data_IF_305847971909
#
_entry.id   IF_305847971909
#
_cell.length_a   1.000
_cell.length_b   1.000
_cell.length_c   1.000
_cell.angle_alpha   90.00
_cell.angle_beta   90.00
_cell.angle_gamma   90.00
#
_symmetry.space_group_name_H-M   'P 1'
#
loop_
_entity.id
_entity.type
_entity.pdbx_description
1 polymer ?
#
# COMPACT_ATOMS: atom_id res chain seq x y z
N UNK A 1 51.14 -5.39 -27.17
CA UNK A 1 51.02 -4.51 -25.93
C UNK A 1 50.23 -3.57 -25.70
N UNK A 2 50.09 -2.64 -26.59
CA UNK A 2 48.81 -1.66 -26.98
C UNK A 2 47.19 -2.38 -27.40
N UNK A 3 47.60 -3.15 -28.42
CA UNK A 3 46.14 -4.13 -29.00
C UNK A 3 45.87 -4.97 -27.85
N UNK A 4 46.47 -5.71 -27.12
CA UNK A 4 46.79 -6.29 -25.65
C UNK A 4 45.55 -6.12 -24.75
N UNK A 5 46.17 -4.41 -24.43
CA UNK A 5 45.47 -3.42 -23.26
C UNK A 5 43.81 -2.90 -24.09
N UNK A 6 44.09 -3.07 -25.48
CA UNK A 6 42.51 -2.62 -25.75
C UNK A 6 41.12 -3.84 -26.01
N UNK A 7 41.96 -4.91 -26.42
CA UNK A 7 40.85 -6.04 -26.25
C UNK A 7 40.85 -6.40 -24.63
N UNK A 8 41.52 -6.07 -23.66
CA UNK A 8 40.89 -6.53 -22.36
C UNK A 8 40.12 -5.36 -21.87
N UNK A 9 40.21 -3.72 -22.06
CA UNK A 9 39.09 -2.62 -21.87
C UNK A 9 37.74 -2.53 -22.73
N UNK A 10 37.79 -3.27 -23.66
CA UNK A 10 36.39 -4.07 -24.20
C UNK A 10 35.80 -5.39 -23.65
N UNK A 11 37.18 -6.09 -23.14
CA UNK A 11 36.63 -7.15 -22.51
C UNK A 11 36.01 -6.64 -20.76
N UNK A 12 36.24 -5.86 -20.72
CA UNK A 12 35.72 -5.33 -19.15
C UNK A 12 34.82 -4.68 -19.25
N UNK A 13 34.73 -3.61 -20.51
CA UNK A 13 33.19 -2.71 -20.66
C UNK A 13 31.92 -3.79 -21.10
N UNK A 14 32.36 -5.05 -21.95
CA UNK A 14 30.97 -6.17 -21.76
C UNK A 14 30.46 -6.66 -20.57
N UNK A 15 31.68 -6.91 -19.68
CA UNK A 15 31.66 -7.45 -18.64
C UNK A 15 30.58 -6.61 -17.70
N UNK A 16 30.94 -5.16 -17.70
CA UNK A 16 30.42 -4.34 -16.94
C UNK A 16 28.68 -4.08 -17.41
N UNK A 17 28.79 -4.16 -18.62
CA UNK A 17 27.21 -3.69 -19.36
C UNK A 17 26.40 -5.22 -19.04
N UNK A 18 26.69 -6.53 -19.18
CA UNK A 18 26.51 -7.97 -18.94
C UNK A 18 25.98 -7.35 -17.01
N UNK A 19 26.36 -6.91 -16.67
CA UNK A 19 25.96 -6.51 -15.28
C UNK A 19 24.98 -5.53 -14.73
N UNK A 20 25.10 -4.50 -15.36
CA UNK A 20 24.07 -3.74 -15.72
C UNK A 20 22.45 -4.18 -15.98
N UNK A 21 22.61 -4.77 -17.11
CA UNK A 21 21.63 -5.51 -18.18
C UNK A 21 20.96 -6.59 -17.06
N UNK A 22 21.74 -7.26 -16.13
CA UNK A 22 21.16 -7.99 -15.13
C UNK A 22 20.52 -7.32 -14.25
N UNK A 23 21.15 -6.10 -13.35
CA UNK A 23 20.44 -5.41 -12.80
C UNK A 23 19.36 -4.40 -13.31
N UNK A 24 19.17 -4.21 -13.97
CA UNK A 24 18.04 -3.54 -15.31
C UNK A 24 17.14 -4.79 -15.62
N UNK A 25 17.38 -6.32 -15.55
CA UNK A 25 16.16 -6.84 -15.81
C UNK A 25 15.61 -7.13 -14.23
N UNK A 26 16.01 -7.39 -13.14
CA UNK A 26 15.47 -6.97 -11.88
C UNK A 26 14.65 -6.14 -11.62
N UNK A 27 14.97 -4.83 -12.04
CA UNK A 27 14.38 -3.40 -11.53
C UNK A 27 13.21 -3.39 -12.46
N UNK A 28 13.17 -4.15 -14.01
CA UNK A 28 12.09 -3.73 -14.71
C UNK A 28 11.23 -5.06 -14.02
N UNK A 29 11.40 -6.10 -13.95
CA UNK A 29 10.53 -7.21 -12.74
C UNK A 29 9.75 -6.93 -11.66
N UNK A 30 10.62 -6.23 -10.98
CA UNK A 30 9.53 -5.34 -9.60
C UNK A 30 8.59 -4.05 -10.22
N UNK A 31 9.14 -3.23 -10.99
CA UNK A 31 8.67 -2.31 -11.57
C UNK A 31 7.17 -2.77 -12.48
N UNK A 32 7.15 -4.36 -13.03
CA UNK A 32 6.27 -5.07 -13.66
C UNK A 32 5.21 -5.63 -12.61
N UNK A 33 5.78 -5.89 -11.59
CA UNK A 33 5.06 -6.16 -10.17
C UNK A 33 3.97 -5.39 -9.44
N UNK A 34 4.90 -3.95 -9.41
CA UNK A 34 4.13 -3.06 -8.90
C UNK A 34 3.12 -2.61 -9.70
N UNK A 35 3.02 -2.70 -11.31
CA UNK A 35 1.88 -2.11 -12.11
C UNK A 35 0.72 -3.02 -11.93
N UNK A 36 1.34 -4.21 -11.76
CA UNK A 36 0.12 -5.31 -11.79
C UNK A 36 -0.35 -4.92 -10.36
N UNK A 37 0.27 -4.74 -9.30
CA UNK A 37 -0.83 -4.44 -8.01
C UNK A 37 -1.62 -3.04 -8.55
N UNK A 38 -1.05 -1.97 -8.81
CA UNK A 38 -1.75 -0.95 -9.39
C UNK A 38 -3.13 -1.22 -10.32
N UNK A 39 -2.56 -2.23 -11.53
CA UNK A 39 -3.41 -2.92 -12.50
C UNK A 39 -5.16 -3.47 -12.22
N UNK A 40 -4.55 -4.25 -10.82
CA UNK A 40 -5.28 -5.19 -10.20
C UNK A 40 -6.42 -4.08 -9.30
N UNK A 41 -5.82 -3.14 -8.67
CA UNK A 41 -6.25 -2.40 -7.96
C UNK A 41 -7.39 -0.90 -8.58
N UNK A 42 -6.87 -0.92 -10.02
CA UNK A 42 -7.45 0.52 -10.79
C UNK A 42 -8.36 -0.77 -11.50
N UNK A 43 -8.26 -1.74 -12.08
CA UNK A 43 -9.26 -2.55 -13.08
C UNK A 43 -10.57 -3.00 -12.19
N UNK A 44 -10.30 -3.27 -10.77
CA UNK A 44 -11.35 -3.97 -10.46
C UNK A 44 -12.30 -3.37 -9.05
N UNK A 45 -11.47 -2.41 -9.01
CA UNK A 45 -12.08 -1.33 -7.59
C UNK A 45 -13.00 -1.57 -6.80
N UNK A 46 -12.84 -3.13 -6.10
CA UNK A 46 -13.90 -3.61 -5.07
C UNK A 46 -12.99 -5.49 -5.33
N UNK A 47 -12.75 -5.79 -3.93
CA UNK A 47 -11.96 -6.80 -3.13
C UNK A 47 -10.56 -6.84 -3.93
N UNK A 48 -9.89 -6.69 -2.89
CA UNK A 48 -10.34 -6.61 -1.50
C UNK A 48 -8.82 -6.05 -0.50
N UNK A 49 -8.92 -5.18 0.13
CA UNK A 49 -7.74 -4.78 1.36
C UNK A 49 -7.65 -6.20 2.41
N UNK A 50 -8.21 -7.36 1.90
CA UNK A 50 -7.77 -8.62 2.54
C UNK A 50 -6.78 -9.61 1.71
N UNK A 51 -6.74 -9.17 0.44
CA UNK A 51 -5.45 -9.57 0.05
C UNK A 51 -3.90 -9.22 -0.02
N UNK A 52 -4.12 -8.18 0.68
CA UNK A 52 -2.93 -7.27 1.12
C UNK A 52 -2.46 -6.97 2.13
N UNK A 53 -3.82 -7.25 2.98
CA UNK A 53 -3.41 -7.35 4.50
C UNK A 53 -4.66 -8.87 5.01
N UNK A 54 -3.72 -9.89 5.37
CA UNK A 54 -4.44 -11.31 5.15
C UNK A 54 -4.22 -11.24 6.51
N UNK A 55 -4.20 -10.26 7.71
CA UNK A 55 -4.30 -9.84 8.94
C UNK A 55 -6.12 -9.18 9.41
N UNK A 56 -6.61 -8.72 8.34
CA UNK A 56 -7.98 -8.74 8.27
C UNK A 56 -8.89 -9.18 7.23
N UNK A 57 -8.62 -10.17 6.56
CA UNK A 57 -8.89 -10.78 5.64
C UNK A 57 -10.27 -11.53 6.09
N UNK A 58 -11.09 -11.85 7.24
CA UNK A 58 -11.93 -12.35 8.07
C UNK A 58 -12.88 -11.14 8.45
N UNK A 59 -12.33 -9.81 8.75
CA UNK A 59 -13.07 -8.59 9.08
C UNK A 59 -13.72 -7.84 8.31
N UNK A 60 -14.47 -7.80 7.38
CA UNK A 60 -15.21 -6.80 6.22
C UNK A 60 -15.60 -5.64 7.01
N UNK A 61 -15.70 -5.88 8.34
CA UNK A 61 -15.63 -3.67 8.91
C UNK A 61 -14.16 -3.41 8.68
N UNK A 62 -13.37 -3.66 9.34
CA UNK A 62 -12.09 -3.67 9.21
C UNK A 62 -11.38 -2.81 7.30
N UNK A 63 -11.97 -4.26 6.42
CA UNK A 63 -11.34 -3.49 5.51
C UNK A 63 -12.58 -2.18 4.55
N UNK A 64 -13.81 -2.51 5.11
CA UNK A 64 -14.25 -1.08 4.95
C UNK A 64 -13.90 0.37 5.39
N UNK A 65 -13.36 -0.03 6.75
CA UNK A 65 -13.09 1.13 7.54
C UNK A 65 -11.32 1.80 6.47
N UNK A 66 -10.56 0.50 6.45
CA UNK A 66 -9.31 0.93 5.50
C UNK A 66 -9.43 1.77 4.40
N UNK A 67 -10.58 1.07 3.47
CA UNK A 67 -11.33 1.55 2.02
C UNK A 67 -11.60 2.94 2.47
N UNK A 68 -12.84 3.39 3.40
CA UNK A 68 -12.95 4.56 3.75
C UNK A 68 -11.89 5.39 3.95
N UNK A 69 -11.06 5.02 4.80
CA UNK A 69 -9.96 6.04 5.07
C UNK A 69 -8.61 6.15 3.94
N UNK A 70 -8.61 5.28 3.06
CA UNK A 70 -8.23 5.26 1.70
C UNK A 70 -8.51 6.55 0.66
N UNK A 71 -9.97 6.55 0.58
CA UNK A 71 -10.77 7.57 0.14
C UNK A 71 -10.47 8.57 0.54
N UNK A 72 -10.90 9.36 1.97
CA UNK A 72 -10.60 10.63 3.09
C UNK A 72 -9.55 10.92 2.98
N UNK A 73 -8.66 10.00 2.75
CA UNK A 73 -6.74 10.12 3.43
C UNK A 73 -7.00 10.39 4.73
N UNK A 74 -7.68 11.24 5.28
CA UNK A 74 -7.88 10.93 7.30
C UNK A 74 -9.04 11.19 7.30
N UNK A 75 -9.08 10.66 8.96
CA UNK A 75 -10.91 10.72 9.15
C UNK A 75 -10.89 10.68 10.73
N UNK A 76 -11.79 11.20 11.90
CA UNK A 76 -11.72 10.76 12.89
C UNK A 76 -13.33 9.45 12.72
N UNK A 77 -13.58 8.96 14.46
CA UNK A 77 -14.17 7.92 14.17
C UNK A 77 -15.68 8.41 14.16
N UNK A 78 -16.25 9.63 13.99
CA UNK A 78 -17.63 10.09 13.74
C UNK A 78 -17.99 9.97 12.43
N UNK A 79 -16.51 10.20 11.60
CA UNK A 79 -16.33 10.61 9.99
C UNK A 79 -16.50 9.05 9.21
N UNK A 80 -15.81 8.40 9.91
CA UNK A 80 -15.36 6.68 9.09
C UNK A 80 -16.72 6.22 9.72
N UNK A 81 -17.35 6.76 10.98
CA UNK A 81 -18.93 6.04 11.52
C UNK A 81 -19.96 6.33 10.22
N UNK A 82 -20.01 7.30 10.04
CA UNK A 82 -20.64 8.44 8.74
C UNK A 82 -20.97 7.25 7.72
N UNK A 83 -19.57 7.57 6.95
CA UNK A 83 -18.70 6.87 5.51
C UNK A 83 -19.63 5.35 5.38
N UNK A 84 -18.87 4.34 6.68
CA UNK A 84 -19.50 3.34 6.95
C UNK A 84 -20.90 2.95 7.13
N UNK A 85 -21.67 3.71 7.54
CA UNK A 85 -22.97 3.57 7.44
C UNK A 85 -24.22 3.59 6.20
N UNK A 86 -22.83 4.71 5.64
CA UNK A 86 -23.52 5.12 4.06
C UNK A 86 -23.48 4.04 3.09
N UNK A 87 -22.22 3.49 3.29
CA UNK A 87 -21.99 2.37 2.35
C UNK A 87 -22.47 1.05 2.64
N UNK A 88 -22.90 1.08 4.15
CA UNK A 88 -23.76 -0.73 4.94
C UNK A 88 -24.73 -0.78 5.35
N UNK A 89 -25.56 0.67 5.41
CA UNK A 89 -26.78 1.16 5.98
C UNK A 89 -26.65 0.84 7.41
N UNK A 90 -25.50 0.10 7.84
CA UNK A 90 -25.15 0.19 9.37
C UNK A 90 -24.30 0.50 9.72
N UNK A 91 -24.02 1.15 10.85
CA UNK A 91 -22.76 1.19 12.00
C UNK A 91 -23.04 1.91 12.89
N UNK A 92 -21.90 1.19 14.21
CA UNK A 92 -21.92 1.89 15.63
C UNK A 92 -20.33 2.39 15.71
N UNK A 93 -20.34 3.59 16.39
CA UNK A 93 -18.98 4.32 16.80
C UNK A 93 -18.37 3.68 17.35
N UNK A 94 -18.94 2.44 18.26
CA UNK A 94 -18.58 1.76 19.68
C UNK A 94 -17.63 0.51 18.32
N UNK A 95 -17.95 -0.06 17.28
CA UNK A 95 -17.68 -1.18 16.68
C UNK A 95 -16.65 0.00 15.44
N UNK A 96 -16.94 0.89 15.22
CA UNK A 96 -15.43 1.65 14.56
C UNK A 96 -14.14 1.89 15.42
N UNK A 97 -14.57 2.37 16.77
CA UNK A 97 -13.29 2.46 17.43
C UNK A 97 -12.92 1.02 18.04
N UNK A 98 -13.21 -0.07 18.40
CA UNK A 98 -12.91 -0.97 18.35
C UNK A 98 -11.96 -1.27 17.24
N UNK A 99 -12.77 -1.00 16.03
CA UNK A 99 -11.59 -1.76 15.14
C UNK A 99 -10.59 -0.75 14.46
N UNK A 100 -10.22 0.43 14.77
CA UNK A 100 -9.99 1.47 14.79
C UNK A 100 -8.25 0.96 15.78
N UNK A 101 -8.78 0.90 16.44
CA UNK A 101 -7.89 -0.07 17.41
C UNK A 101 -6.96 -1.17 16.94
N UNK A 102 -7.64 -2.02 16.40
CA UNK A 102 -7.28 -2.72 16.66
C UNK A 102 -6.02 -2.84 15.23
N UNK A 103 -6.83 -1.66 13.79
CA UNK A 103 -6.06 -1.60 12.80
C UNK A 103 -4.79 -0.80 13.07
N UNK A 104 -4.98 -0.11 13.81
CA UNK A 104 -3.47 0.60 14.59
C UNK A 104 -2.65 -0.02 15.54
N UNK A 105 -3.16 -0.96 16.36
CA UNK A 105 -1.52 -2.06 16.94
C UNK A 105 -1.37 -3.07 15.43
N UNK A 106 -1.97 -3.37 14.61
CA UNK A 106 -1.43 -4.22 13.59
C UNK A 106 -0.44 -2.87 12.30
N UNK A 107 -0.58 -2.01 12.48
CA UNK A 107 0.30 -0.79 11.92
C UNK A 107 -0.36 -0.63 10.57
N UNK A 108 -1.69 -0.78 10.61
CA UNK A 108 -2.46 -0.91 9.49
C UNK A 108 -2.73 0.59 8.84
N UNK A 109 -3.20 1.19 10.03
CA UNK A 109 -3.63 3.02 10.51
C UNK A 109 -2.46 3.68 11.58
N UNK A 110 -2.37 4.39 10.99
CA UNK A 110 -1.89 5.93 12.07
C UNK A 110 -2.61 6.75 12.46
N UNK A 111 -2.29 7.15 13.80
CA UNK A 111 -2.79 8.48 14.00
C UNK A 111 -2.30 9.79 13.59
N UNK A 112 -2.78 10.40 12.91
CA UNK A 112 -2.65 11.61 12.38
C UNK A 112 -2.94 12.92 12.79
N UNK A 113 -2.14 14.25 13.06
CA UNK A 113 -2.37 15.50 13.28
C UNK A 113 -3.55 15.85 13.14
N UNK A 114 -4.46 15.60 14.38
CA UNK A 114 -5.90 16.32 14.04
C UNK A 114 -6.12 18.32 14.53
N UNK A 115 -7.04 18.87 13.95
CA UNK A 115 -7.28 19.87 14.71
C UNK A 115 -7.96 20.22 16.13
N UNK A 116 -7.46 20.94 16.84
CA UNK A 116 -7.92 21.16 18.31
C UNK A 116 -7.75 19.85 19.49
N UNK A 117 -7.06 19.17 19.17
CA UNK A 117 -7.25 17.93 19.77
C UNK A 117 -8.49 16.66 19.54
N UNK A 118 -8.12 16.72 18.40
CA UNK A 118 -9.69 15.72 17.59
C UNK A 118 -8.20 14.73 17.07
N UNK A 119 -8.45 13.78 17.41
CA UNK A 119 -8.28 12.55 16.77
C UNK A 119 -8.50 12.32 15.57
N UNK A 120 -7.63 11.98 14.63
CA UNK A 120 -7.88 11.59 12.85
C UNK A 120 -6.74 10.27 13.08
N UNK A 121 -7.45 9.61 11.97
CA UNK A 121 -6.28 8.61 11.09
C UNK A 121 -6.36 8.18 9.98
N UNK A 122 -5.31 7.86 9.43
CA UNK A 122 -4.74 8.02 7.97
C UNK A 122 -4.68 6.60 7.73
N UNK A 123 -4.98 6.04 7.11
CA UNK A 123 -4.15 4.62 6.45
C UNK A 123 -2.20 4.83 6.48
N UNK A 124 -1.68 3.79 7.01
CA UNK A 124 -0.15 3.91 6.98
C UNK A 124 0.62 4.16 5.49
#
# INVERSE_FOLDING_TARGET
MENDELVREVQRLRETLNEIMKTFAIISQMAQAYLRLLNVYAEYGGVGIDVVIPEIKNDPIAREIVRILFDLKKANISEITRELRGRRGKASRNTVRSKIKKLEQLGIVVEANGERGIRRWRWN
#
